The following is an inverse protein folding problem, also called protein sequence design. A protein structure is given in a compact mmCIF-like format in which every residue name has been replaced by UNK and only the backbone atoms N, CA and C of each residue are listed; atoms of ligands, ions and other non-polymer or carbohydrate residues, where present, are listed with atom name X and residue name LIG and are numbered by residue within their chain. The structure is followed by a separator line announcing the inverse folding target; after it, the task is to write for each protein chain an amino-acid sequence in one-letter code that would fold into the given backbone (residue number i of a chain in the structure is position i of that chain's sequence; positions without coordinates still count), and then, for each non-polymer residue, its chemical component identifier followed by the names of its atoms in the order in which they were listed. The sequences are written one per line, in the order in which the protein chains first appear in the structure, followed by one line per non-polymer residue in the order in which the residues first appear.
data_IF_831149772832
#
_entry.id   IF_831149772832
#
_cell.length_a   1.000
_cell.length_b   1.000
_cell.length_c   1.000
_cell.angle_alpha   90.00
_cell.angle_beta   90.00
_cell.angle_gamma   90.00
#
_symmetry.space_group_name_H-M   'P 1'
#
loop_
_entity.id
_entity.type
_entity.pdbx_description
1 polymer ?
#
# COMPACT_ATOMS: atom_id res chain seq x y z
N UNK A 1 -6.96 -27.73 2.77
CA UNK A 1 -7.70 -26.98 3.39
C UNK A 1 -7.42 -25.44 4.11
N UNK A 2 -6.21 -25.10 3.85
CA UNK A 2 -5.71 -24.03 3.94
C UNK A 2 -6.50 -22.60 2.81
N UNK A 3 -6.69 -22.88 1.71
CA UNK A 3 -7.17 -22.20 0.86
C UNK A 3 -8.43 -22.01 0.84
N UNK A 4 -9.32 -22.50 1.10
CA UNK A 4 -10.39 -22.29 1.59
C UNK A 4 -10.78 -20.90 2.85
N UNK A 5 -10.05 -21.18 3.45
CA UNK A 5 -10.30 -20.13 4.77
C UNK A 5 -9.73 -18.61 4.38
N UNK A 6 -8.94 -18.23 3.42
CA UNK A 6 -8.49 -17.36 2.97
C UNK A 6 -10.28 -16.61 1.79
N UNK A 7 -10.83 -17.46 1.37
CA UNK A 7 -11.79 -16.93 -0.04
C UNK A 7 -12.52 -17.37 1.43
N UNK A 8 -13.28 -17.81 2.31
CA UNK A 8 -14.37 -17.81 3.02
C UNK A 8 -14.28 -16.03 3.93
N UNK A 9 -12.95 -15.65 4.10
CA UNK A 9 -12.77 -14.35 4.73
C UNK A 9 -13.37 -13.55 3.97
N UNK A 10 -12.90 -13.58 2.89
CA UNK A 10 -12.70 -12.21 1.50
C UNK A 10 -14.61 -12.43 1.36
N UNK A 11 -15.42 -14.01 1.58
CA UNK A 11 -16.90 -13.35 1.28
C UNK A 11 -17.60 -13.38 2.70
N UNK A 12 -17.28 -13.48 3.39
CA UNK A 12 -17.84 -12.62 4.91
C UNK A 12 -17.87 -11.62 5.07
N UNK A 13 -16.59 -11.02 4.60
CA UNK A 13 -16.44 -9.05 4.79
C UNK A 13 -17.52 -8.67 3.34
N UNK A 14 -17.89 -9.55 2.56
CA UNK A 14 -18.58 -8.95 1.28
C UNK A 14 -20.11 -8.94 1.62
N UNK A 15 -20.57 -9.51 2.33
CA UNK A 15 -21.93 -9.92 2.53
C UNK A 15 -23.03 -8.66 3.12
N UNK A 16 -22.46 -7.26 3.38
CA UNK A 16 -23.39 -6.73 4.18
C UNK A 16 -22.98 -5.65 3.17
N UNK A 17 -23.27 -5.40 2.31
CA UNK A 17 -23.67 -4.37 1.54
C UNK A 17 -25.63 -3.92 1.68
N UNK A 18 -26.29 -3.64 2.91
CA UNK A 18 -27.13 -3.20 3.49
C UNK A 18 -26.85 -1.76 3.22
N UNK A 19 -27.60 -1.11 2.27
CA UNK A 19 -27.94 0.43 1.99
C UNK A 19 -28.12 0.78 2.67
N UNK A 20 -27.75 1.76 3.88
CA UNK A 20 -27.94 2.80 4.54
C UNK A 20 -28.21 4.27 3.97
N UNK A 21 -29.26 4.62 4.03
CA UNK A 21 -28.91 5.90 3.81
C UNK A 21 -28.65 7.01 5.45
N UNK A 22 -27.26 7.00 5.29
CA UNK A 22 -26.54 7.89 6.10
C UNK A 22 -25.93 9.20 5.82
N UNK A 23 -26.18 10.29 6.40
CA UNK A 23 -25.12 11.06 5.93
C UNK A 23 -24.22 10.83 5.23
N UNK A 24 -24.26 11.61 3.41
CA UNK A 24 -22.83 11.48 2.67
C UNK A 24 -21.56 11.10 3.05
N UNK A 25 -20.94 10.27 3.19
CA UNK A 25 -19.24 10.20 3.64
C UNK A 25 -18.53 11.50 2.75
N UNK A 26 -17.06 10.86 3.46
CA UNK A 26 -16.59 11.83 2.04
C UNK A 26 -15.81 11.47 1.18
N UNK A 27 -16.00 12.11 0.11
CA UNK A 27 -15.33 12.25 -1.32
C UNK A 27 -13.97 11.70 -1.58
N UNK A 28 -13.17 12.28 -0.75
CA UNK A 28 -12.01 12.19 -1.41
C UNK A 28 -11.13 12.11 0.29
N UNK A 29 -10.25 11.95 -0.21
CA UNK A 29 -9.04 11.26 1.03
C UNK A 29 -7.53 12.23 0.33
N UNK A 30 -6.80 12.16 1.44
CA UNK A 30 -5.11 12.61 1.17
C UNK A 30 -4.41 11.91 2.67
N UNK A 31 -3.37 10.87 2.18
CA UNK A 31 -2.68 11.08 3.38
C UNK A 31 -0.88 11.29 3.13
N UNK A 32 -0.48 11.34 4.33
CA UNK A 32 0.89 11.09 4.56
C UNK A 32 1.30 10.05 5.80
N UNK A 33 2.10 9.11 5.77
CA UNK A 33 2.46 7.87 6.45
C UNK A 33 3.86 8.10 6.20
N UNK A 34 4.77 7.47 7.75
CA UNK A 34 5.46 6.50 7.68
C UNK A 34 5.79 5.58 6.46
N UNK A 35 6.24 5.47 6.00
CA UNK A 35 7.07 3.80 5.06
C UNK A 35 7.97 3.34 5.52
N UNK A 36 7.87 1.86 6.40
CA UNK A 36 8.82 1.12 6.56
C UNK A 36 8.66 0.13 6.01
N UNK A 37 10.09 -0.42 5.20
CA UNK A 37 10.45 -1.85 5.03
C UNK A 37 11.04 -2.48 6.70
N UNK A 38 10.40 -3.34 7.03
CA UNK A 38 10.57 -4.09 7.98
C UNK A 38 10.71 -2.46 9.31
N UNK A 39 10.43 -2.01 9.64
CA UNK A 39 10.49 -0.80 11.03
C UNK A 39 12.16 0.07 10.81
N UNK A 40 12.98 -0.88 9.98
CA UNK A 40 14.25 -0.29 10.26
C UNK A 40 14.74 0.31 8.85
N UNK A 41 13.76 0.61 8.06
CA UNK A 41 14.35 1.36 6.58
C UNK A 41 13.58 2.14 6.93
N UNK A 42 13.38 3.45 6.82
CA UNK A 42 12.67 4.50 7.07
C UNK A 42 12.24 5.53 5.74
N UNK A 43 10.86 5.64 5.53
CA UNK A 43 10.79 6.33 4.08
C UNK A 43 9.10 7.02 4.55
N UNK A 44 8.73 7.44 3.94
CA UNK A 44 7.46 8.51 3.34
C UNK A 44 6.93 7.67 2.12
N UNK A 45 5.62 8.20 2.57
CA UNK A 45 4.11 8.00 1.58
C UNK A 45 3.30 8.75 1.80
N UNK A 46 3.12 9.55 0.64
CA UNK A 46 1.97 9.92 0.63
C UNK A 46 1.01 10.12 -0.99
N UNK A 47 -0.38 9.78 -0.49
CA UNK A 47 -1.57 9.35 -1.12
C UNK A 47 -2.63 9.97 -1.12
N UNK A 48 -3.51 9.62 -2.15
CA UNK A 48 -4.50 10.37 -2.94
C UNK A 48 -5.69 9.42 -3.00
N UNK A 49 -6.82 9.38 -2.09
CA UNK A 49 -7.91 8.41 -1.96
C UNK A 49 -9.39 8.94 -3.24
N UNK A 50 -10.12 8.22 -3.85
CA UNK A 50 -11.26 8.80 -4.44
C UNK A 50 -12.06 7.77 -3.63
N UNK A 51 -13.27 8.03 -2.79
CA UNK A 51 -14.54 6.94 -2.56
C UNK A 51 -15.26 6.84 -3.54
N UNK A 52 -16.21 6.24 -3.83
CA UNK A 52 -16.89 5.72 -5.28
C UNK A 52 -18.25 5.52 -4.44
N UNK A 53 -18.53 5.60 -3.46
CA UNK A 53 -19.68 5.36 -3.12
C UNK A 53 -19.93 6.31 -2.07
N UNK A 54 -21.00 7.05 -1.57
CA UNK A 54 -21.68 7.74 -0.47
C UNK A 54 -21.83 6.69 0.98
N UNK A 55 -21.72 6.10 0.80
CA UNK A 55 -22.27 4.93 2.25
C UNK A 55 -20.92 5.14 3.52
N UNK A 56 -21.61 6.18 4.32
CA UNK A 56 -20.28 6.22 5.36
C UNK A 56 -20.11 4.79 6.12
N UNK A 57 -20.39 3.71 5.83
CA UNK A 57 -20.29 2.56 6.73
C UNK A 57 -19.47 1.41 5.96
N UNK A 58 -19.74 1.48 4.72
CA UNK A 58 -19.02 0.69 3.69
C UNK A 58 -18.36 1.40 2.63
N UNK A 59 -17.42 2.18 2.23
CA UNK A 59 -16.62 2.59 1.58
C UNK A 59 -15.76 2.36 0.66
N UNK A 60 -16.12 2.33 -1.04
CA UNK A 60 -15.56 1.45 -1.90
C UNK A 60 -14.61 3.26 -2.67
N UNK A 61 -13.18 2.58 -2.67
CA UNK A 61 -12.55 3.50 -2.98
C UNK A 61 -11.11 3.17 -4.11
N UNK A 62 -10.56 4.18 -4.80
CA UNK A 62 -9.49 3.76 -5.54
C UNK A 62 -8.46 4.98 -4.91
N UNK A 63 -7.30 4.12 -4.38
CA UNK A 63 -6.19 4.89 -4.14
C UNK A 63 -4.74 5.03 -4.21
N UNK A 64 -4.10 6.06 -5.11
CA UNK A 64 -2.94 6.22 -5.78
C UNK A 64 -2.38 6.88 -4.73
N UNK A 65 -0.69 6.14 -4.79
CA UNK A 65 0.21 6.46 -3.55
C UNK A 65 1.26 6.53 -4.14
N UNK A 66 2.38 7.14 -4.07
CA UNK A 66 4.04 7.64 -3.86
C UNK A 66 4.78 7.12 -2.84
N UNK A 67 5.87 6.78 -3.10
CA UNK A 67 6.40 6.40 -2.01
C UNK A 67 7.74 6.27 -1.75
N UNK A 68 8.68 6.60 -0.88
CA UNK A 68 10.07 6.81 -1.12
C UNK A 68 10.57 6.16 0.13
N UNK A 69 11.20 4.87 0.12
CA UNK A 69 12.11 4.53 1.76
C UNK A 69 13.74 4.39 1.39
N UNK A 70 14.66 4.24 2.16
CA UNK A 70 15.89 4.24 2.14
C UNK A 70 16.45 3.24 2.96
N UNK A 71 17.23 2.22 2.30
CA UNK A 71 17.93 1.34 3.18
C UNK A 71 19.16 1.64 2.74
N UNK A 72 19.90 2.01 4.17
CA UNK A 72 21.13 2.45 4.34
C UNK A 72 22.11 1.80 3.56
N UNK A 73 22.10 0.34 3.76
CA UNK A 73 23.22 -0.30 2.92
C UNK A 73 23.11 -0.77 1.89
N UNK A 74 21.80 -0.94 0.88
CA UNK A 74 21.44 -1.34 -0.09
C UNK A 74 21.20 -0.37 -1.10
N UNK A 75 20.12 0.40 -0.92
CA UNK A 75 19.30 0.72 -1.65
C UNK A 75 18.33 2.01 -1.41
N UNK A 76 18.17 2.92 -2.63
CA UNK A 76 16.62 3.46 -2.16
C UNK A 76 15.71 2.95 -3.55
N UNK A 77 14.53 2.99 -2.71
CA UNK A 77 13.40 2.59 -3.76
C UNK A 77 12.58 3.33 -3.71
N UNK A 78 12.13 3.94 -4.63
CA UNK A 78 10.48 4.69 -5.05
C UNK A 78 9.52 3.63 -5.59
N UNK A 79 8.49 4.47 -5.57
CA UNK A 79 6.98 3.27 -5.43
C UNK A 79 5.79 4.07 -6.02
N UNK A 80 5.49 3.72 -6.74
CA UNK A 80 3.94 4.34 -7.35
C UNK A 80 3.05 3.07 -7.36
N UNK A 81 1.72 2.78 -6.37
CA UNK A 81 0.90 2.23 -6.64
C UNK A 81 -0.28 3.14 -6.69
N UNK A 82 -1.64 1.54 -7.19
CA UNK A 82 -2.64 2.27 -7.69
C UNK A 82 -3.35 0.85 -7.29
N UNK A 83 -4.41 1.05 -6.25
CA UNK A 83 -5.51 0.37 -5.82
C UNK A 83 -6.77 0.24 -5.64
N UNK A 84 -7.41 -0.98 -5.30
CA UNK A 84 -8.86 -0.18 -4.90
C UNK A 84 -9.06 -1.13 -3.58
N UNK A 85 -9.75 -0.84 -2.85
CA UNK A 85 -10.38 -1.39 -1.92
C UNK A 85 -11.35 -0.91 -1.31
N UNK A 86 -11.85 -1.63 -0.17
CA UNK A 86 -13.15 -1.13 0.69
C UNK A 86 -12.27 -1.01 2.32
N UNK A 87 -13.40 -0.11 2.63
CA UNK A 87 -13.09 0.38 4.61
C UNK A 87 -14.75 0.15 4.79
N UNK A 88 -14.41 -0.33 6.21
CA UNK A 88 -15.66 -0.74 6.98
C UNK A 88 -15.30 0.05 8.01
N UNK A 89 -16.28 1.02 7.95
CA UNK A 89 -16.73 1.90 9.42
C UNK A 89 -17.90 1.89 10.34
N UNK A 90 -17.17 1.63 11.32
CA UNK A 90 -18.17 1.18 12.34
C UNK A 90 -17.98 2.45 13.45
N UNK A 91 -19.57 2.10 13.98
CA UNK A 91 -19.98 2.98 15.05
C UNK A 91 -19.24 3.72 16.03
N UNK A 92 -17.89 2.98 16.95
CA UNK A 92 -17.16 3.32 17.37
C UNK A 92 -15.68 4.48 17.07
N UNK A 93 -16.24 4.50 15.62
CA UNK A 93 -15.07 5.67 15.04
C UNK A 93 -13.97 4.49 14.26
N UNK A 94 -13.66 3.32 14.84
CA UNK A 94 -13.19 2.39 14.19
C UNK A 94 -13.39 1.94 12.84
N UNK A 95 -12.40 2.35 11.91
CA UNK A 95 -12.01 1.41 10.51
C UNK A 95 -11.45 0.53 10.41
N UNK A 96 -11.68 -0.77 9.64
CA UNK A 96 -11.03 -1.92 9.11
C UNK A 96 -11.10 -1.78 7.51
N UNK A 97 -9.99 -1.48 6.73
CA UNK A 97 -9.68 -1.67 5.11
C UNK A 97 -8.66 -2.88 4.68
N UNK A 98 -9.44 -3.08 3.49
CA UNK A 98 -8.53 -4.01 2.69
C UNK A 98 -8.47 -3.40 1.18
N UNK A 99 -7.31 -3.39 0.74
CA UNK A 99 -6.87 -3.11 -0.91
C UNK A 99 -6.29 -4.48 -1.99
N UNK A 100 -6.90 -4.13 -3.04
CA UNK A 100 -5.50 -4.75 -4.15
C UNK A 100 -5.12 -3.87 -5.31
N UNK A 101 -3.97 -4.22 -5.58
CA UNK A 101 -3.87 -3.43 -6.76
C UNK A 101 -2.33 -3.75 -7.84
N UNK A 102 -1.74 -2.91 -8.22
CA UNK A 102 -0.42 -2.90 -8.95
C UNK A 102 0.27 -1.48 -8.48
N UNK A 103 1.29 -1.35 -8.70
CA UNK A 103 2.81 -0.98 -8.37
C UNK A 103 3.84 -1.06 -9.69
N UNK A 104 4.66 0.23 -9.73
CA UNK A 104 5.77 0.14 -10.08
C UNK A 104 6.70 0.84 -8.81
N UNK A 105 8.01 -0.03 -9.24
CA UNK A 105 8.85 0.07 -8.20
C UNK A 105 10.19 0.41 -8.95
N UNK A 106 10.85 1.15 -8.95
CA UNK A 106 12.23 1.73 -9.10
C UNK A 106 13.06 1.61 -7.75
N UNK A 107 14.58 0.72 -7.72
CA UNK A 107 15.21 0.47 -6.78
C UNK A 107 16.45 0.81 -7.33
N UNK A 108 17.27 1.75 -7.02
CA UNK A 108 18.27 2.50 -7.11
C UNK A 108 19.56 1.62 -6.15
N UNK A 109 20.14 0.97 -6.19
CA UNK A 109 21.13 0.13 -6.09
C UNK A 109 22.30 0.48 -5.14
N UNK A 110 22.46 1.02 -4.10
CA UNK A 110 24.01 1.51 -3.21
C UNK A 110 24.83 1.01 -3.83
N UNK A 111 26.32 1.21 -3.50
CA UNK A 111 27.93 0.62 -4.14
C UNK A 111 28.51 0.86 -5.16
N UNK A 112 29.63 1.49 -5.22
CA UNK A 112 30.76 0.79 -6.31
C UNK A 112 30.57 0.02 -7.07
N UNK A 113 29.96 0.09 -8.39
CA UNK A 113 30.11 -1.16 -9.08
C UNK A 113 29.33 -2.57 -8.91
N UNK A 114 28.10 -2.63 -9.29
CA UNK A 114 27.90 -4.23 -9.61
C UNK A 114 28.59 -4.79 -10.53
N UNK A 115 29.46 -5.73 -9.95
CA UNK A 115 30.20 -6.51 -11.16
C UNK A 115 29.23 -7.32 -11.88
N UNK A 116 29.06 -7.57 -13.07
CA UNK A 116 29.05 -8.67 -14.21
C UNK A 116 30.08 -9.77 -15.02
N UNK A 117 29.72 -11.26 -15.38
CA UNK A 117 30.81 -11.34 -15.43
C UNK A 117 29.91 -11.55 -17.25
N UNK A 118 30.92 -11.75 -18.18
CA UNK A 118 30.84 -10.99 -19.43
C UNK A 118 31.12 -12.44 -20.15
N UNK A 119 30.17 -12.82 -21.10
CA UNK A 119 30.25 -14.18 -22.34
C UNK A 119 31.73 -14.48 -22.24
N UNK A 120 32.86 -13.66 -21.84
CA UNK A 120 34.76 -14.16 -22.23
C UNK A 120 35.15 -14.57 -20.58
N UNK A 121 34.24 -14.14 -19.58
CA UNK A 121 34.60 -14.61 -18.27
C UNK A 121 35.30 -13.21 -17.83
N UNK A 122 35.17 -12.39 -18.16
CA UNK A 122 36.19 -11.18 -17.17
C UNK A 122 34.70 -10.28 -16.45
N UNK A 123 35.19 -10.04 -15.49
CA UNK A 123 34.22 -9.55 -14.74
C UNK A 123 34.28 -7.69 -14.72
N UNK A 124 33.25 -7.46 -15.13
CA UNK A 124 33.38 -6.22 -16.11
C UNK A 124 32.33 -5.37 -15.07
N UNK A 125 32.38 -4.13 -14.17
CA UNK A 125 31.89 -3.32 -13.30
C UNK A 125 30.57 -2.93 -14.24
N UNK A 126 29.68 -3.20 -13.95
CA UNK A 126 28.40 -2.72 -14.46
C UNK A 126 27.63 -1.34 -14.15
N UNK A 127 27.53 -0.43 -13.95
CA UNK A 127 27.39 0.81 -13.67
C UNK A 127 25.88 0.36 -13.31
N UNK A 128 25.37 1.29 -11.65
CA UNK A 128 24.68 1.61 -10.54
C UNK A 128 23.36 1.64 -11.57
N UNK A 129 22.71 0.76 -12.41
CA UNK A 129 21.35 0.46 -13.09
C UNK A 129 20.22 0.63 -12.39
N UNK A 130 19.56 1.12 -12.04
CA UNK A 130 18.29 0.73 -10.75
C UNK A 130 17.46 -0.53 -11.85
N UNK A 131 16.69 -0.74 -10.67
CA UNK A 131 15.79 -2.51 -11.14
C UNK A 131 14.60 -1.88 -10.74
N UNK A 132 14.09 -1.94 -11.88
CA UNK A 132 12.76 -2.15 -12.31
C UNK A 132 11.75 -3.25 -11.73
N UNK A 133 10.55 -2.85 -11.03
CA UNK A 133 9.40 -4.50 -10.58
C UNK A 133 8.03 -3.49 -11.18
N UNK A 134 7.30 -4.36 -11.23
CA UNK A 134 5.54 -4.36 -11.21
C UNK A 134 5.60 -5.19 -10.28
N UNK A 135 5.16 -4.51 -9.26
CA UNK A 135 4.25 -5.60 -7.86
C UNK A 135 2.69 -5.76 -7.78
N UNK A 136 2.42 -7.08 -7.74
CA UNK A 136 0.95 -7.09 -7.02
C UNK A 136 0.99 -6.25 -5.08
N UNK A 137 -0.18 -5.73 -5.39
CA UNK A 137 -0.11 -5.32 -3.93
C UNK A 137 -0.99 -5.68 -3.27
N UNK A 138 -1.12 -5.86 -2.09
CA UNK A 138 -2.44 -6.41 -0.96
C UNK A 138 -2.45 -5.81 0.22
N UNK A 139 -3.01 -5.12 0.67
CA UNK A 139 -2.49 -4.63 2.06
C UNK A 139 -4.33 -4.64 2.52
N UNK A 140 -4.19 -4.54 4.46
CA UNK A 140 -5.00 -4.75 4.87
C UNK A 140 -4.25 -3.48 6.36
N UNK A 141 -5.83 -2.52 6.62
CA UNK A 141 -5.22 -1.84 7.46
C UNK A 141 -6.53 -1.31 8.44
N UNK A 142 -5.76 -0.56 9.29
CA UNK A 142 -7.11 -0.28 10.83
C UNK A 142 -6.58 1.02 11.16
N UNK A 143 -7.62 1.48 11.61
CA UNK A 143 -7.74 3.29 11.94
C UNK A 143 -8.55 3.56 12.55
N UNK A 144 -8.71 4.97 13.24
CA UNK A 144 -9.78 5.63 13.82
C UNK A 144 -10.19 6.98 13.18
N UNK A 145 -11.44 7.42 12.87
CA UNK A 145 -11.78 8.52 12.32
C UNK A 145 -12.55 9.62 13.87
N UNK A 146 -11.51 10.75 13.46
CA UNK A 146 -11.50 12.13 14.46
C UNK A 146 -12.34 12.77 13.52
N UNK A 147 -14.04 12.33 13.61
CA UNK A 147 -14.98 13.79 13.05
C UNK A 147 -14.77 15.38 13.27
N UNK A 148 -14.24 16.26 12.40
CA UNK A 148 -14.51 17.40 12.77
C UNK A 148 -15.28 18.30 12.08
N UNK A 149 -15.84 19.68 11.99
CA UNK A 149 -17.36 19.90 11.37
C UNK A 149 -17.22 19.99 10.14
N UNK A 150 -16.12 19.80 9.80
CA UNK A 150 -15.66 20.22 7.98
C UNK A 150 -14.87 19.08 7.69
N UNK A 151 -13.82 18.55 8.08
CA UNK A 151 -13.41 17.31 7.71
C UNK A 151 -13.04 16.02 8.40
N UNK A 152 -12.00 14.98 8.26
CA UNK A 152 -12.38 13.91 9.07
C UNK A 152 -10.59 13.24 8.82
N UNK A 153 -10.13 13.72 10.20
CA UNK A 153 -8.83 12.88 10.70
C UNK A 153 -8.69 11.65 10.81
N UNK A 154 -7.49 11.01 10.37
CA UNK A 154 -7.57 9.49 10.79
C UNK A 154 -6.51 9.00 10.78
N UNK A 155 -5.56 9.07 12.01
CA UNK A 155 -4.74 7.75 11.91
C UNK A 155 -4.93 6.21 11.58
N UNK A 156 -3.86 6.03 11.18
CA UNK A 156 -3.98 4.94 10.60
C UNK A 156 -2.89 3.95 10.42
N UNK A 157 -2.60 2.49 10.49
CA UNK A 157 -1.59 2.01 10.55
C UNK A 157 -2.39 0.64 9.31
N UNK A 158 -0.98 0.46 8.34
CA UNK A 158 -1.66 -0.47 7.04
C UNK A 158 -0.07 -1.36 6.81
N UNK A 159 -0.22 -2.34 6.97
CA UNK A 159 0.59 -3.64 6.44
C UNK A 159 0.26 -3.42 4.80
N UNK A 160 1.22 -3.58 4.38
CA UNK A 160 1.45 -3.70 2.99
C UNK A 160 1.96 -5.12 2.39
N UNK A 161 1.78 -5.82 1.75
CA UNK A 161 2.54 -6.86 1.02
C UNK A 161 2.42 -6.39 -0.65
N UNK A 162 3.82 -7.05 -0.94
CA UNK A 162 4.15 -6.55 -2.05
C UNK A 162 4.65 -8.00 -2.65
N UNK A 163 4.15 -8.51 -4.03
CA UNK A 163 4.74 -10.20 -5.14
C UNK A 163 5.47 -8.81 -5.87
N UNK A 164 6.74 -9.04 -6.08
CA UNK A 164 7.25 -8.75 -7.55
C UNK A 164 7.35 -9.77 -8.38
N UNK A 165 7.32 -8.51 -9.72
CA UNK A 165 7.53 -9.32 -10.62
C UNK A 165 8.69 -8.63 -11.88
N UNK A 166 9.75 -9.25 -12.40
CA UNK A 166 9.26 -11.05 -13.05
C UNK A 166 9.52 -11.90 -11.64
N UNK A 167 8.93 -12.77 -11.31
CA UNK A 167 8.93 -13.74 -11.06
C UNK A 167 10.20 -15.13 -10.73
N UNK A 168 11.62 -14.96 -10.75
CA UNK A 168 12.62 -15.49 -11.23
C UNK A 168 12.66 -16.52 -9.60
N UNK A 169 12.07 -17.45 -10.48
CA UNK A 169 11.91 -19.03 -9.41
C UNK A 169 11.59 -19.00 -8.01
N UNK A 170 11.57 -18.01 -7.77
CA UNK A 170 10.61 -17.95 -6.23
C UNK A 170 9.72 -16.52 -6.01
N UNK A 171 8.63 -16.07 -5.56
CA UNK A 171 7.78 -15.47 -5.09
C UNK A 171 8.39 -14.36 -4.20
N UNK A 172 9.28 -13.49 -4.87
CA UNK A 172 9.76 -12.38 -3.81
C UNK A 172 8.61 -11.79 -2.93
N UNK A 173 8.14 -12.01 -2.05
CA UNK A 173 7.42 -11.55 -1.29
C UNK A 173 7.93 -10.13 -0.63
N UNK A 174 7.36 -8.95 -0.36
CA UNK A 174 8.29 -8.06 0.30
C UNK A 174 7.07 -7.50 1.51
N UNK A 175 7.20 -7.15 2.41
CA UNK A 175 6.34 -6.72 3.70
C UNK A 175 7.16 -5.00 4.03
N UNK A 176 5.87 -4.11 3.98
CA UNK A 176 6.29 -2.99 4.67
C UNK A 176 5.17 -2.29 5.74
N UNK A 177 5.10 -1.75 6.36
CA UNK A 177 4.11 -1.19 7.23
C UNK A 177 4.25 0.20 7.19
N UNK A 178 2.81 0.72 6.30
CA UNK A 178 3.27 2.71 6.88
C UNK A 178 2.04 2.97 8.67
N UNK A 179 2.48 4.06 8.60
CA UNK A 179 1.50 4.93 9.84
C UNK A 179 1.52 6.31 9.40
N UNK A 180 0.41 6.79 9.31
CA UNK A 180 0.13 8.06 8.99
C UNK A 180 -1.22 8.56 9.19
N UNK A 181 -1.58 9.58 8.88
CA UNK A 181 -2.93 10.20 8.67
C UNK A 181 -3.45 10.33 7.41
N UNK A 182 -4.44 10.06 7.64
CA UNK A 182 -5.60 10.58 6.63
C UNK A 182 -6.48 11.45 6.87
N UNK A 183 -6.49 12.47 5.77
CA UNK A 183 -7.33 13.94 5.61
C UNK A 183 -8.34 13.41 4.89
N UNK A 184 -9.80 13.39 5.12
CA UNK A 184 -10.60 12.51 4.47
C UNK A 184 -11.66 14.24 4.17
N UNK A 185 -12.33 14.67 3.57
CA UNK A 185 -13.54 15.90 2.76
C UNK A 185 -14.28 15.44 2.18
N UNK A 186 -15.36 16.41 1.76
CA UNK A 186 -16.37 16.33 0.98
C UNK A 186 -16.27 16.65 -0.37
#
# INVERSE_FOLDING_TARGET
MKKSFVVLLFLLLGSSAAFSQGDPGPRHGVHVAYLGETLTHPGLSIGYEKYLNEDSKFQVFIRANIGFYHHYRNNNTYMFTLETGFRRNFSSGLFLEQSLGVGYFYRQIHGDGQFTVNENGSIVEKGSLGNSFLPFVANVGLGYHFQTKKAQISPFLRPNFYWKMPFNETPNMQMTVMAGILYSFK
#
